data_IF_560737455460
#
_entry.id   IF_560737455460
#
_cell.length_a   1.000
_cell.length_b   1.000
_cell.length_c   1.000
_cell.angle_alpha   90.00
_cell.angle_beta   90.00
_cell.angle_gamma   90.00
#
_symmetry.space_group_name_H-M   'P 1'
#
loop_
_entity.id
_entity.type
_entity.pdbx_description
1 polymer ?
#
# COMPACT_ATOMS: atom_id res chain seq x y z
N UNK A 1 -49.23 -58.75 47.66
CA UNK A 1 -47.96 -57.66 48.00
C UNK A 1 -47.22 -57.30 47.15
N UNK A 2 -46.81 -56.30 46.74
CA UNK A 2 -46.63 -55.73 45.60
C UNK A 2 -45.27 -55.05 45.94
N UNK A 3 -44.15 -55.78 45.46
CA UNK A 3 -42.75 -54.64 45.28
C UNK A 3 -42.03 -54.27 44.28
N UNK A 4 -42.34 -52.39 44.52
CA UNK A 4 -42.20 -51.61 43.08
C UNK A 4 -40.40 -51.45 43.64
N UNK A 5 -39.82 -51.94 42.70
CA UNK A 5 -38.12 -51.19 42.70
C UNK A 5 -38.39 -50.07 41.88
N UNK A 6 -37.64 -49.12 42.57
CA UNK A 6 -37.17 -48.05 42.51
C UNK A 6 -35.74 -48.30 41.75
N UNK A 7 -35.78 -47.86 40.20
CA UNK A 7 -34.42 -47.79 39.21
C UNK A 7 -34.11 -45.92 39.68
N UNK A 8 -32.91 -46.22 39.95
CA UNK A 8 -32.30 -44.79 39.67
C UNK A 8 -31.61 -44.69 38.82
N UNK A 9 -31.73 -43.89 37.67
CA UNK A 9 -31.42 -43.67 36.34
C UNK A 9 -29.85 -42.55 36.58
N UNK A 10 -28.24 -42.61 36.16
CA UNK A 10 -27.57 -41.89 36.64
C UNK A 10 -27.66 -41.20 34.97
N UNK A 11 -27.93 -39.99 35.69
CA UNK A 11 -27.66 -39.09 34.23
C UNK A 11 -25.95 -38.63 34.00
N UNK A 12 -24.82 -39.64 33.15
CA UNK A 12 -23.95 -38.51 32.89
C UNK A 12 -24.01 -37.23 31.89
N UNK A 13 -23.91 -36.40 32.63
CA UNK A 13 -23.60 -35.10 31.48
C UNK A 13 -21.91 -35.10 31.25
N UNK A 14 -21.67 -35.21 29.59
CA UNK A 14 -20.91 -35.10 29.04
C UNK A 14 -20.89 -33.47 28.73
N UNK A 15 -19.95 -32.50 29.19
CA UNK A 15 -19.55 -32.00 29.21
C UNK A 15 -18.44 -31.89 28.00
N UNK A 16 -19.15 -31.39 26.04
CA UNK A 16 -18.53 -31.21 25.45
C UNK A 16 -17.18 -29.93 25.54
N UNK A 17 -16.39 -30.21 25.87
CA UNK A 17 -14.84 -28.86 25.34
C UNK A 17 -15.14 -28.59 24.50
N UNK A 18 -16.11 -27.83 23.79
CA UNK A 18 -15.64 -27.12 21.98
C UNK A 18 -14.36 -26.43 22.58
N UNK A 19 -13.24 -27.15 22.02
CA UNK A 19 -12.19 -26.49 21.40
C UNK A 19 -12.65 -24.88 20.57
N UNK A 20 -12.87 -23.87 20.50
CA UNK A 20 -13.20 -23.05 19.51
C UNK A 20 -11.38 -22.92 19.36
N UNK A 21 -11.06 -23.49 17.81
CA UNK A 21 -10.12 -23.16 17.09
C UNK A 21 -11.20 -21.80 16.55
N UNK A 22 -9.60 -20.71 16.72
CA UNK A 22 -10.05 -19.59 15.80
C UNK A 22 -9.80 -19.61 14.53
N UNK A 23 -10.72 -19.68 13.33
CA UNK A 23 -9.84 -20.22 12.00
C UNK A 23 -9.71 -18.87 11.70
N UNK A 24 -8.38 -18.58 11.13
CA UNK A 24 -7.60 -17.50 10.71
C UNK A 24 -8.76 -16.74 10.05
N UNK A 25 -8.81 -15.32 10.24
CA UNK A 25 -9.80 -14.71 9.50
C UNK A 25 -9.13 -14.67 7.75
N UNK A 26 -10.24 -15.11 6.64
CA UNK A 26 -10.12 -14.86 5.88
C UNK A 26 -9.64 -13.67 5.66
N UNK A 27 -8.33 -13.12 5.11
CA UNK A 27 -8.12 -11.96 4.22
C UNK A 27 -9.16 -11.64 3.50
N UNK A 28 -10.24 -10.31 3.57
CA UNK A 28 -10.68 -10.16 2.58
C UNK A 28 -10.10 -9.52 1.32
N UNK A 29 -10.42 -10.03 -0.08
CA UNK A 29 -9.84 -9.47 -1.64
C UNK A 29 -10.25 -7.96 -1.31
N UNK A 30 -9.80 -6.39 -1.65
CA UNK A 30 -10.45 -5.59 -1.85
C UNK A 30 -11.08 -5.60 -3.37
N UNK A 31 -12.43 -5.04 -3.49
CA UNK A 31 -13.29 -5.08 -4.24
C UNK A 31 -12.23 -4.52 -5.64
N UNK A 32 -12.81 -5.47 -7.10
CA UNK A 32 -12.25 -4.52 -8.30
C UNK A 32 -12.37 -3.21 -8.41
N UNK A 33 -11.67 -2.30 -9.27
CA UNK A 33 -11.82 -1.01 -9.68
C UNK A 33 -10.95 -0.77 -10.83
N UNK A 34 -12.07 0.07 -11.56
CA UNK A 34 -11.28 1.16 -12.41
C UNK A 34 -9.97 2.20 -12.28
N UNK A 35 -9.45 2.20 -13.18
CA UNK A 35 -8.63 3.48 -12.88
C UNK A 35 -9.07 4.73 -12.06
N UNK A 36 -8.52 5.11 -10.82
CA UNK A 36 -9.51 6.43 -10.02
C UNK A 36 -9.72 7.26 -10.55
N UNK A 37 -10.50 8.05 -10.80
CA UNK A 37 -10.95 8.96 -11.54
C UNK A 37 -10.07 10.80 -10.82
N UNK A 38 -9.85 11.23 -11.92
CA UNK A 38 -8.99 12.50 -11.62
C UNK A 38 -9.51 13.05 -10.19
N UNK A 39 -8.71 13.69 -9.76
CA UNK A 39 -9.12 14.64 -8.41
C UNK A 39 -9.56 16.20 -9.06
N UNK A 40 -10.41 16.58 -8.23
CA UNK A 40 -10.99 17.63 -8.46
C UNK A 40 -11.08 19.01 -7.16
N UNK A 41 -11.22 20.11 -7.95
CA UNK A 41 -11.08 20.63 -6.50
C UNK A 41 -12.07 21.32 -5.81
N UNK A 42 -11.85 20.65 -4.39
CA UNK A 42 -13.44 21.35 -3.69
C UNK A 42 -13.53 22.37 -3.29
N UNK A 43 -12.98 23.69 -3.69
CA UNK A 43 -13.25 24.90 -3.34
C UNK A 43 -12.64 25.51 -4.43
N UNK A 44 -13.65 26.80 -4.50
CA UNK A 44 -13.26 27.65 -5.59
C UNK A 44 -11.81 28.50 -5.55
N UNK A 45 -10.91 28.21 -4.32
CA UNK A 45 -9.96 28.93 -3.97
C UNK A 45 -8.70 28.28 -4.11
N UNK A 46 -8.83 26.66 -4.70
CA UNK A 46 -8.13 25.49 -4.76
C UNK A 46 -7.09 25.87 -5.61
N UNK A 47 -6.21 25.50 -5.71
CA UNK A 47 -4.84 25.98 -7.08
C UNK A 47 -4.48 24.54 -7.15
N UNK A 48 -4.13 24.48 -8.25
CA UNK A 48 -3.62 23.61 -9.13
C UNK A 48 -2.07 23.14 -9.09
N UNK A 49 -1.42 22.19 -9.03
CA UNK A 49 -0.41 21.26 -8.40
C UNK A 49 0.02 20.37 -9.58
N UNK A 50 1.18 20.35 -9.91
CA UNK A 50 1.60 18.84 -10.76
C UNK A 50 2.79 18.42 -10.00
N UNK A 51 2.95 16.97 -9.67
CA UNK A 51 4.01 16.70 -9.09
C UNK A 51 5.28 16.43 -10.29
N UNK A 52 6.18 17.19 -9.99
CA UNK A 52 7.48 16.87 -10.53
C UNK A 52 8.19 15.78 -10.69
N UNK A 53 7.90 14.55 -11.50
CA UNK A 53 8.20 13.31 -11.59
C UNK A 53 9.68 13.14 -11.33
N UNK A 54 10.43 14.29 -11.81
CA UNK A 54 12.28 14.11 -11.55
C UNK A 54 13.19 14.32 -10.13
N UNK A 55 11.83 14.86 -9.13
CA UNK A 55 12.60 14.82 -7.76
C UNK A 55 11.53 13.65 -7.08
N UNK A 56 10.71 12.99 -7.86
CA UNK A 56 9.75 11.84 -6.71
C UNK A 56 10.61 10.33 -6.37
N UNK A 57 9.98 10.09 -5.44
CA UNK A 57 10.46 8.72 -5.00
C UNK A 57 9.71 8.08 -4.36
N UNK A 58 9.32 6.11 -4.87
CA UNK A 58 8.82 5.66 -4.42
C UNK A 58 9.29 4.52 -3.76
N UNK A 59 9.46 4.17 -2.66
CA UNK A 59 10.42 3.16 -1.34
C UNK A 59 9.43 1.78 -0.97
N UNK A 60 9.73 0.67 -0.97
CA UNK A 60 8.76 -0.23 -0.02
C UNK A 60 10.44 -1.35 0.83
N UNK A 61 10.18 -1.87 2.04
CA UNK A 61 10.99 -2.50 2.40
C UNK A 61 9.58 -3.44 2.75
N UNK A 62 10.44 -5.18 2.72
CA UNK A 62 9.68 -6.53 2.82
C UNK A 62 10.75 -6.81 3.80
N UNK A 63 10.46 -6.74 4.97
CA UNK A 63 11.38 -7.73 6.11
C UNK A 63 11.07 -8.69 6.24
N UNK A 64 11.94 -10.04 6.23
CA UNK A 64 11.19 -11.23 6.64
C UNK A 64 12.90 -11.91 7.34
N UNK A 65 12.64 -12.87 8.32
CA UNK A 65 13.42 -13.57 8.74
C UNK A 65 14.92 -13.90 8.27
N UNK A 66 14.87 -14.48 6.78
CA UNK A 66 15.85 -14.50 6.28
C UNK A 66 16.10 -13.84 4.81
N UNK A 67 15.29 -12.95 4.51
CA UNK A 67 15.55 -12.03 2.90
C UNK A 67 14.88 -10.93 3.63
N UNK A 68 15.55 -9.60 3.23
CA UNK A 68 15.16 -8.01 2.66
C UNK A 68 14.59 -7.86 1.14
N UNK A 69 13.41 -7.62 1.36
CA UNK A 69 13.63 -7.16 -0.44
C UNK A 69 12.92 -5.52 -0.02
N UNK A 70 13.59 -4.91 -0.57
CA UNK A 70 13.63 -3.47 -1.12
C UNK A 70 13.28 -3.06 -2.21
N UNK A 71 12.31 -2.37 -2.75
CA UNK A 71 11.62 -1.43 -4.05
C UNK A 71 12.08 -0.34 -3.93
N UNK A 72 12.85 0.32 -4.84
CA UNK A 72 12.84 1.77 -5.05
C UNK A 72 12.64 1.68 -6.60
N UNK A 73 11.80 3.19 -6.54
CA UNK A 73 11.17 3.36 -7.98
C UNK A 73 11.65 4.92 -7.49
N UNK A 74 12.61 5.70 -8.48
CA UNK A 74 12.95 7.00 -8.27
C UNK A 74 12.33 7.78 -9.78
N UNK A 75 12.06 8.71 -10.01
CA UNK A 75 11.59 9.39 -10.99
C UNK A 75 9.93 8.49 -11.62
N UNK A 76 9.38 7.96 -10.34
CA UNK A 76 7.96 7.26 -10.87
C UNK A 76 6.52 8.02 -10.65
N UNK A 77 6.79 8.76 -9.49
CA UNK A 77 5.46 9.35 -9.49
C UNK A 77 4.80 10.76 -10.40
N UNK A 78 3.36 10.48 -10.85
CA UNK A 78 3.22 11.48 -11.60
C UNK A 78 1.51 12.10 -10.65
N UNK A 79 0.88 12.94 -11.09
CA UNK A 79 -0.11 13.48 -10.04
C UNK A 79 -0.61 14.73 -10.58
N UNK A 80 -1.71 15.20 -9.54
CA UNK A 80 -2.29 16.56 -9.69
C UNK A 80 -2.92 16.68 -8.12
N UNK A 81 -2.54 17.89 -7.77
CA UNK A 81 -3.32 18.43 -6.24
C UNK A 81 -3.96 19.52 -6.51
N UNK A 82 -5.20 19.44 -5.81
CA UNK A 82 -5.49 20.85 -5.87
C UNK A 82 -5.82 21.20 -4.57
N UNK A 83 -4.52 22.39 -3.61
CA UNK A 83 -4.78 22.54 -2.59
C UNK A 83 -5.25 23.91 -2.62
N UNK A 84 -6.03 24.10 -0.95
CA UNK A 84 -6.72 25.44 -0.50
C UNK A 84 -5.57 25.68 0.33
N UNK A 85 -4.63 26.58 0.14
CA UNK A 85 -3.95 27.00 1.41
C UNK A 85 -4.35 27.94 2.51
N UNK A 86 -6.05 28.58 2.51
CA UNK A 86 -6.48 28.72 3.48
C UNK A 86 -6.92 27.59 4.08
N UNK A 87 -7.46 26.56 3.90
CA UNK A 87 -8.55 25.58 4.40
C UNK A 87 -7.80 24.19 3.56
N UNK A 88 -6.81 24.02 4.28
CA UNK A 88 -6.27 22.46 3.37
C UNK A 88 -7.30 21.37 3.77
N UNK A 89 -7.85 21.32 5.03
CA UNK A 89 -9.08 20.07 4.61
C UNK A 89 -9.97 19.87 3.00
N UNK A 90 -9.83 21.25 2.50
CA UNK A 90 -10.62 20.79 1.31
C UNK A 90 -9.44 20.61 0.20
N UNK A 91 -8.23 20.04 0.27
CA UNK A 91 -7.67 19.78 -0.77
C UNK A 91 -7.57 18.65 -1.24
N UNK A 92 -7.19 18.30 -2.47
CA UNK A 92 -7.63 16.65 -2.77
C UNK A 92 -6.47 16.57 -3.67
N UNK A 93 -5.77 15.10 -4.20
CA UNK A 93 -5.08 14.94 -5.12
C UNK A 93 -5.30 13.52 -5.76
N UNK A 94 -4.81 13.17 -6.57
CA UNK A 94 -4.70 12.01 -7.71
C UNK A 94 -3.05 11.90 -7.73
N UNK A 95 -2.48 10.39 -7.24
CA UNK A 95 -1.36 10.39 -7.50
C UNK A 95 -0.51 9.17 -7.87
N UNK A 96 0.21 8.56 -9.03
CA UNK A 96 0.08 7.47 -9.32
C UNK A 96 1.75 7.42 -9.51
N UNK A 97 1.88 6.07 -9.28
CA UNK A 97 3.45 5.34 -9.15
C UNK A 97 3.39 4.42 -10.50
N UNK A 98 4.68 4.84 -11.26
CA UNK A 98 4.55 4.34 -12.32
C UNK A 98 5.81 2.80 -12.12
N UNK A 99 5.05 1.48 -11.98
CA UNK A 99 5.81 0.55 -11.31
C UNK A 99 6.71 -0.14 -12.46
N UNK A 100 6.46 -0.20 -13.67
CA UNK A 100 7.43 -0.16 -14.50
C UNK A 100 9.03 0.00 -14.07
N UNK A 101 9.25 1.28 -13.40
CA UNK A 101 10.39 1.51 -13.04
C UNK A 101 10.82 1.10 -11.39
N UNK A 102 9.75 0.34 -11.35
CA UNK A 102 10.23 -0.41 -10.09
C UNK A 102 11.56 -1.35 -10.20
N UNK A 103 12.40 -0.78 -9.36
CA UNK A 103 13.77 -1.86 -9.16
C UNK A 103 13.86 -2.37 -7.36
N UNK A 104 13.72 -3.81 -7.88
CA UNK A 104 13.72 -4.94 -6.84
C UNK A 104 15.56 -5.02 -6.23
N UNK A 105 15.67 -4.74 -5.13
CA UNK A 105 16.79 -5.46 -4.12
C UNK A 105 17.00 -6.19 -3.08
N UNK A 106 18.06 -6.79 -3.70
CA UNK A 106 17.91 -8.67 -1.73
C UNK A 106 18.93 -8.43 -1.30
N UNK A 107 18.69 -8.66 0.23
CA UNK A 107 19.84 -8.98 1.06
C UNK A 107 19.02 -10.11 1.49
N UNK A 108 20.25 -11.03 1.79
CA UNK A 108 19.90 -12.40 2.12
C UNK A 108 20.81 -12.63 3.45
N UNK A 109 20.60 -13.57 4.47
CA UNK A 109 21.19 -14.36 5.51
C UNK A 109 20.83 -16.04 5.82
N UNK A 110 21.94 -16.46 6.03
CA UNK A 110 22.04 -17.77 6.71
C UNK A 110 21.01 -18.54 7.35
N UNK A 111 21.06 -17.82 8.56
CA UNK A 111 20.15 -17.69 9.57
C UNK A 111 19.54 -16.73 10.48
N UNK A 112 18.83 -16.37 11.51
CA UNK A 112 18.36 -14.99 12.06
C UNK A 112 19.50 -14.63 12.94
N UNK A 113 20.68 -14.93 13.21
CA UNK A 113 21.85 -14.56 13.95
C UNK A 113 22.74 -14.49 13.14
N UNK A 114 23.01 -14.57 12.09
CA UNK A 114 23.83 -13.61 10.81
C UNK A 114 23.31 -12.55 10.00
N UNK A 115 24.10 -11.15 10.13
CA UNK A 115 23.87 -10.15 9.24
C UNK A 115 23.32 -10.37 8.07
N UNK A 116 22.78 -9.39 7.23
CA UNK A 116 22.69 -9.78 6.27
C UNK A 116 23.98 -9.40 5.21
N UNK A 117 23.44 -10.32 4.20
CA UNK A 117 24.80 -9.64 3.09
C UNK A 117 24.01 -8.10 2.52
N UNK A 118 25.51 -8.28 1.49
CA UNK A 118 25.42 -7.37 0.31
C UNK A 118 23.66 -7.37 0.52
N UNK A 119 23.62 -5.44 -0.07
CA UNK A 119 22.35 -5.39 -0.61
C UNK A 119 22.98 -5.19 -2.38
N UNK A 120 21.74 -6.24 -3.20
CA UNK A 120 22.25 -6.46 -4.34
C UNK A 120 20.96 -6.66 -5.08
N UNK A 121 20.64 -5.43 -6.56
CA UNK A 121 19.76 -5.77 -7.29
C UNK A 121 19.61 -7.54 -7.61
N UNK A 122 18.16 -7.05 -7.82
CA UNK A 122 17.77 -8.84 -7.78
C UNK A 122 16.76 -8.95 -8.86
N UNK A 123 17.56 -9.60 -10.21
CA UNK A 123 16.97 -9.21 -11.86
C UNK A 123 15.96 -10.46 -11.40
N UNK A 124 15.87 -11.85 -10.76
CA UNK A 124 14.77 -12.74 -10.50
C UNK A 124 13.45 -11.87 -9.64
N UNK A 125 13.90 -10.81 -8.71
CA UNK A 125 12.73 -10.33 -7.68
C UNK A 125 11.90 -9.27 -8.55
N UNK A 126 12.80 -8.76 -9.93
CA UNK A 126 12.15 -7.88 -10.49
C UNK A 126 11.28 -8.51 -11.55
N UNK A 127 11.62 -9.30 -11.67
CA UNK A 127 10.67 -10.40 -13.10
C UNK A 127 9.42 -10.77 -12.50
N UNK A 128 10.06 -11.62 -10.75
CA UNK A 128 8.67 -11.96 -9.99
C UNK A 128 7.40 -10.73 -10.34
N UNK A 129 8.02 -9.65 -9.56
CA UNK A 129 7.42 -8.81 -9.21
C UNK A 129 6.70 -8.11 -10.85
N UNK A 130 7.32 -7.87 -12.12
CA UNK A 130 6.34 -7.54 -13.35
C UNK A 130 4.84 -8.74 -12.99
N UNK A 131 5.82 -10.31 -12.80
CA UNK A 131 4.60 -11.75 -13.17
C UNK A 131 3.23 -10.97 -12.35
N UNK A 132 3.93 -10.66 -11.08
CA UNK A 132 2.50 -11.12 -9.98
C UNK A 132 1.84 -9.68 -10.31
N UNK A 133 2.30 -8.46 -10.07
CA UNK A 133 1.23 -7.45 -10.40
C UNK A 133 0.86 -7.29 -11.66
N UNK A 134 1.30 -8.37 -12.71
CA UNK A 134 0.83 -8.55 -14.45
C UNK A 134 0.87 -7.17 -14.80
N UNK A 135 1.65 -6.25 -14.84
CA UNK A 135 2.63 -5.10 -15.41
C UNK A 135 3.16 -5.22 -17.16
N UNK A 136 3.46 -6.54 -17.91
CA UNK A 136 3.31 -7.08 -18.96
C UNK A 136 2.02 -7.78 -19.83
N UNK A 137 1.73 -7.52 -20.70
CA UNK A 137 1.03 -8.33 -21.59
C UNK A 137 1.52 -9.30 -22.18
N UNK A 138 0.67 -10.32 -21.54
CA UNK A 138 1.02 -11.66 -21.58
C UNK A 138 -0.04 -12.62 -22.83
N UNK A 139 0.65 -13.54 -23.52
CA UNK A 139 -0.80 -14.32 -24.67
C UNK A 139 -1.62 -15.34 -23.62
N UNK A 140 -2.94 -14.91 -23.64
CA UNK A 140 -3.66 -15.72 -22.78
C UNK A 140 -4.08 -15.46 -21.80
N UNK A 141 -3.10 -14.82 -21.29
CA UNK A 141 -3.04 -14.16 -19.49
C UNK A 141 -3.72 -12.64 -19.40
N UNK A 142 -2.70 -11.82 -19.70
CA UNK A 142 -2.80 -10.59 -19.87
C UNK A 142 -3.31 -9.78 -21.05
N UNK A 143 -3.95 -9.25 -21.05
CA UNK A 143 -4.34 -7.97 -22.49
C UNK A 143 -3.55 -6.83 -22.29
N UNK A 144 -3.23 -6.32 -23.22
CA UNK A 144 -2.28 -5.00 -22.95
C UNK A 144 -3.21 -3.73 -22.65
N UNK A 145 -4.31 -3.62 -22.61
CA UNK A 145 -5.13 -2.88 -21.66
C UNK A 145 -4.95 -3.33 -20.16
N UNK A 146 -5.10 -4.64 -19.30
CA UNK A 146 -4.89 -5.27 -18.50
C UNK A 146 -3.67 -4.45 -17.90
N UNK A 147 -2.64 -4.64 -18.47
CA UNK A 147 -1.03 -4.84 -17.99
C UNK A 147 -0.73 -3.13 -18.02
N UNK A 148 -1.61 -2.31 -18.83
CA UNK A 148 -1.06 -0.91 -18.71
C UNK A 148 -2.14 -0.09 -17.75
N UNK A 149 -3.70 -0.64 -17.27
CA UNK A 149 -4.25 -0.60 -16.17
C UNK A 149 -3.79 -0.94 -14.93
N UNK A 150 -2.68 -2.07 -14.57
CA UNK A 150 -2.39 -2.61 -13.88
C UNK A 150 -0.57 -2.07 -13.08
N UNK A 151 -0.16 -1.17 -14.87
CA UNK A 151 1.43 -0.53 -14.51
C UNK A 151 1.36 0.70 -13.15
N UNK A 152 -0.14 1.06 -13.05
CA UNK A 152 -0.04 2.12 -11.86
C UNK A 152 -0.69 1.84 -10.80
N UNK A 153 0.29 2.09 -9.85
CA UNK A 153 -0.46 1.89 -7.88
C UNK A 153 -1.33 3.67 -8.25
N UNK A 154 -2.23 3.79 -7.82
CA UNK A 154 -3.07 5.54 -7.41
C UNK A 154 -3.42 5.35 -5.83
N UNK A 155 -3.04 6.40 -6.26
CA UNK A 155 -3.88 7.02 -4.75
C UNK A 155 -4.21 8.47 -4.79
N UNK A 156 -5.54 8.35 -4.85
CA UNK A 156 -6.65 9.40 -4.40
C UNK A 156 -6.90 10.20 -3.36
N UNK A 157 -6.21 11.14 -2.71
CA UNK A 157 -6.58 11.96 -1.23
C UNK A 157 -8.29 12.80 -1.44
N UNK A 158 -8.95 12.15 -0.55
CA UNK A 158 -9.93 13.06 -0.72
C UNK A 158 -10.32 13.78 0.49
N UNK A 159 -9.44 13.20 2.06
CA UNK A 159 -8.87 13.69 3.16
C UNK A 159 -7.84 14.20 3.54
N UNK A 160 -7.71 15.19 4.24
CA UNK A 160 -6.41 15.38 4.98
C UNK A 160 -7.00 15.63 6.35
N UNK A 161 -6.93 14.85 7.68
CA UNK A 161 -7.33 15.00 9.21
C UNK A 161 -5.95 15.31 10.12
N UNK A 162 -5.94 15.65 11.01
CA UNK A 162 -4.94 15.57 11.84
C UNK A 162 -4.22 16.55 11.78
N UNK A 163 -4.29 17.92 10.88
CA UNK A 163 -3.34 18.94 10.63
C UNK A 163 -2.85 19.60 11.88
N UNK A 164 -1.56 19.79 11.77
CA UNK A 164 -1.19 20.51 12.82
C UNK A 164 -1.21 22.15 12.52
N UNK A 165 -1.56 22.36 11.19
CA UNK A 165 -2.36 23.74 10.81
C UNK A 165 -3.07 23.62 9.41
N UNK A 166 -4.58 24.11 9.79
CA UNK A 166 -5.81 24.07 8.87
C UNK A 166 -5.32 25.29 7.72
N UNK A 167 -4.87 26.03 8.14
CA UNK A 167 -4.40 27.51 7.43
C UNK A 167 -3.38 27.58 7.03
N UNK A 168 -2.53 27.48 5.91
CA UNK A 168 -0.87 27.73 5.94
C UNK A 168 -0.48 28.94 5.75
N UNK A 169 -1.50 29.93 5.21
CA UNK A 169 -1.36 31.14 4.94
C UNK A 169 -0.87 31.98 6.06
N UNK A 170 -1.34 31.50 7.42
CA UNK A 170 -0.81 31.80 9.11
C UNK A 170 0.26 31.73 9.19
N UNK A 171 0.95 31.11 8.63
CA UNK A 171 2.14 30.29 9.00
C UNK A 171 3.25 31.30 8.23
N UNK A 172 4.15 31.66 9.10
CA UNK A 172 5.36 33.08 8.57
C UNK A 172 6.74 31.80 8.37
N UNK A 173 7.60 32.60 7.53
CA UNK A 173 8.58 31.60 6.98
C UNK A 173 8.68 31.63 5.29
N UNK A 174 9.34 31.19 4.69
CA UNK A 174 9.22 30.78 3.26
C UNK A 174 9.15 29.45 3.34
N UNK A 175 9.71 28.51 4.22
CA UNK A 175 9.28 27.32 4.30
C UNK A 175 7.45 26.76 5.92
N UNK A 176 6.92 26.42 5.44
CA UNK A 176 5.79 26.18 6.00
C UNK A 176 5.31 25.32 6.12
N UNK A 177 5.40 24.34 7.46
CA UNK A 177 5.48 22.91 7.40
C UNK A 177 4.18 23.22 8.26
N UNK A 178 3.56 21.63 7.69
CA UNK A 178 2.43 21.11 7.87
C UNK A 178 1.95 19.82 8.50
N UNK A 179 2.13 18.72 9.28
CA UNK A 179 1.74 17.50 9.33
C UNK A 179 0.37 17.01 9.34
N UNK A 180 0.06 16.15 8.78
CA UNK A 180 -1.56 15.57 7.93
C UNK A 180 -1.48 13.82 8.13
N UNK A 181 -2.51 13.49 8.96
CA UNK A 181 -3.41 12.44 7.86
C UNK A 181 -3.88 12.49 6.67
N UNK A 182 -3.43 11.93 5.55
CA UNK A 182 -3.55 11.72 4.23
C UNK A 182 -4.51 10.43 3.83
N UNK A 183 -5.89 10.61 4.13
CA UNK A 183 -6.68 9.60 3.33
C UNK A 183 -7.31 9.62 2.31
N UNK A 184 -7.53 8.08 1.92
CA UNK A 184 -7.90 7.99 0.56
C UNK A 184 -8.37 7.05 -0.62
N UNK A 185 -8.62 6.72 -1.46
CA UNK A 185 -8.66 5.41 -2.50
C UNK A 185 -7.58 5.47 -3.05
N UNK A 186 -7.02 3.71 -2.69
CA UNK A 186 -5.34 3.21 -2.96
C UNK A 186 -5.93 2.45 -3.88
N UNK A 187 -5.57 2.49 -5.10
CA UNK A 187 -6.00 1.51 -6.13
C UNK A 187 -4.42 0.30 -6.50
N UNK A 188 -4.32 -0.73 -6.85
CA UNK A 188 -3.35 -1.46 -6.97
C UNK A 188 -3.91 -2.81 -7.42
N UNK A 189 -3.21 -3.02 -9.10
CA UNK A 189 -3.60 -4.56 -9.51
C UNK A 189 -4.86 -4.65 -9.63
N UNK A 190 -5.85 -3.60 -10.37
CA UNK A 190 -6.97 -3.55 -10.38
C UNK A 190 -8.00 -3.14 -9.31
N UNK A 191 -7.24 -3.37 -8.31
CA UNK A 191 -8.34 -3.75 -6.62
C UNK A 191 -8.11 -2.25 -6.01
N UNK A 192 -8.99 -1.68 -5.35
CA UNK A 192 -9.40 -0.70 -4.60
C UNK A 192 -9.48 -0.87 -2.87
N UNK A 193 -9.08 -0.11 -1.90
CA UNK A 193 -8.99 -0.50 -0.99
C UNK A 193 -8.73 1.16 0.24
N UNK A 194 -9.45 1.82 0.68
CA UNK A 194 -8.86 2.67 1.82
C UNK A 194 -7.66 2.82 2.18
N UNK A 195 -6.87 3.79 2.14
CA UNK A 195 -5.18 3.76 3.02
C UNK A 195 -5.45 4.96 3.47
N UNK A 196 -4.46 5.14 4.65
CA UNK A 196 -3.82 5.86 4.71
C UNK A 196 -2.80 6.46 5.33
N UNK A 197 -2.07 7.77 5.15
CA UNK A 197 -0.45 7.47 5.54
C UNK A 197 -0.34 9.18 6.53
N UNK A 198 0.55 8.79 7.37
CA UNK A 198 0.96 10.40 8.08
C UNK A 198 1.98 10.92 6.59
N UNK A 199 1.31 12.38 6.72
CA UNK A 199 2.55 12.86 5.79
C UNK A 199 2.92 14.17 6.75
N UNK A 200 4.39 14.67 5.74
CA UNK A 200 4.59 16.40 6.23
C UNK A 200 4.41 17.02 5.05
N UNK A 201 3.73 17.75 4.29
CA UNK A 201 3.67 19.27 3.72
C UNK A 201 4.66 20.24 3.67
N UNK A 202 5.43 20.22 3.80
CA UNK A 202 6.54 21.72 2.82
C UNK A 202 6.12 22.40 2.26
N UNK A 203 5.53 23.44 2.31
CA UNK A 203 5.00 24.53 1.29
C UNK A 203 5.91 25.98 1.41
N UNK A 204 6.35 25.90 0.38
CA UNK A 204 7.71 26.59 -0.22
C UNK A 204 6.95 28.20 -0.49
N UNK A 205 7.72 28.93 -0.18
CA UNK A 205 7.08 30.56 -0.44
C UNK A 205 8.39 31.48 -0.73
N UNK A 206 7.96 31.94 -2.08
CA UNK A 206 8.66 33.44 -2.15
C UNK A 206 7.77 34.66 -2.23
N UNK A 207 8.24 35.10 -0.89
CA UNK A 207 7.38 36.07 -0.63
C UNK A 207 5.99 36.25 -0.13
N UNK A 208 4.92 36.20 -0.87
CA UNK A 208 3.35 35.53 -0.69
C UNK A 208 3.19 34.77 -1.72
N UNK A 209 3.98 34.19 -2.58
CA UNK A 209 3.79 33.61 -3.79
C UNK A 209 4.18 31.41 -3.09
N UNK A 210 2.99 30.91 -3.71
CA UNK A 210 3.59 29.59 -3.09
C UNK A 210 4.44 29.12 -4.45
N UNK A 211 4.89 28.84 -3.93
CA UNK A 211 6.42 28.16 -5.68
C UNK A 211 5.92 26.61 -5.17
N UNK A 212 6.10 25.82 -4.59
CA UNK A 212 5.75 24.50 -4.05
C UNK A 212 5.79 23.57 -2.94
N UNK A 213 5.17 22.27 -3.23
CA UNK A 213 4.71 21.43 -1.86
C UNK A 213 5.71 20.47 -2.24
N UNK A 214 6.45 20.74 -0.75
CA UNK A 214 7.36 18.89 -0.67
C UNK A 214 6.59 18.24 -0.02
N UNK A 215 5.93 17.14 -0.46
CA UNK A 215 5.28 15.81 0.13
C UNK A 215 6.13 14.57 0.83
N UNK A 216 6.21 14.28 1.98
CA UNK A 216 6.58 12.86 1.96
C UNK A 216 6.14 12.59 3.28
N UNK A 217 5.79 11.02 3.03
CA UNK A 217 5.19 10.26 4.43
C UNK A 217 6.38 10.08 5.92
N UNK A 218 5.85 10.43 6.72
CA UNK A 218 6.73 10.53 7.88
C UNK A 218 6.61 9.21 8.48
N UNK A 219 5.94 8.07 8.35
CA UNK A 219 5.96 6.53 8.30
C UNK A 219 5.43 5.83 7.28
N UNK A 220 6.31 4.92 7.08
CA UNK A 220 5.79 3.95 5.98
C UNK A 220 4.38 3.38 5.99
N UNK A 221 3.14 3.53 5.02
CA UNK A 221 2.02 2.60 5.69
C UNK A 221 2.12 1.52 4.63
N UNK A 222 1.24 0.52 5.56
CA UNK A 222 1.58 -0.68 5.25
C UNK A 222 0.36 -0.90 3.82
N UNK A 223 0.94 -1.74 3.01
CA UNK A 223 0.32 -2.41 1.73
C UNK A 223 0.49 -4.18 2.47
N UNK A 224 -0.83 -4.59 1.99
CA UNK A 224 -0.98 -6.10 2.14
C UNK A 224 -0.99 -6.37 0.76
N UNK A 225 -0.13 -7.27 0.37
CA UNK A 225 -0.03 -7.65 -1.05
C UNK A 225 -1.68 -8.48 -1.11
N UNK A 226 -1.75 -9.65 -0.62
CA UNK A 226 -2.78 -10.51 -0.69
C UNK A 226 -4.36 -9.73 -0.88
N UNK A 227 -4.60 -8.60 -0.17
CA UNK A 227 -5.71 -7.69 -0.23
C UNK A 227 -5.86 -7.33 -2.00
N UNK A 228 -4.82 -7.60 -2.13
CA UNK A 228 -4.69 -6.58 -3.86
C UNK A 228 -4.66 -7.79 -4.76
N UNK A 229 -4.67 -9.04 -4.39
CA UNK A 229 -4.31 -10.43 -5.27
C UNK A 229 -2.88 -9.99 -5.85
N UNK A 230 -1.63 -9.75 -5.20
CA UNK A 230 -0.48 -9.77 -5.63
C UNK A 230 -0.07 -10.87 -5.09
N UNK A 231 0.31 -11.60 -5.77
CA UNK A 231 0.53 -13.48 -5.48
C UNK A 231 1.56 -13.77 -6.23
N UNK A 232 2.34 -14.85 -5.91
CA UNK A 232 3.29 -15.68 -6.88
C UNK A 232 2.53 -16.23 -7.84
N UNK A 233 2.86 -16.28 -9.65
CA UNK A 233 2.47 -16.80 -10.46
C UNK A 233 3.16 -17.85 -10.78
N UNK A 234 2.77 -19.04 -11.68
CA UNK A 234 3.61 -19.68 -12.26
C UNK A 234 3.91 -19.33 -13.36
N UNK A 235 4.87 -20.27 -14.36
CA UNK A 235 5.21 -19.42 -15.74
C UNK A 235 3.93 -19.50 -16.67
N UNK A 236 2.60 -20.18 -16.45
CA UNK A 236 1.50 -19.57 -17.13
C UNK A 236 0.70 -18.80 -16.42
N UNK A 237 1.33 -17.93 -16.06
CA UNK A 237 0.09 -16.96 -15.09
C UNK A 237 -0.46 -17.26 -13.86
N UNK A 238 -0.94 -18.98 -14.16
CA UNK A 238 -2.28 -18.56 -13.11
C UNK A 238 -1.95 -18.82 -11.85
N UNK A 239 -2.72 -18.95 -10.83
CA UNK A 239 -2.30 -18.36 -9.60
C UNK A 239 -2.11 -19.82 -9.14
N UNK A 240 -0.43 -19.90 -8.06
CA UNK A 240 0.05 -20.80 -7.70
C UNK A 240 -0.72 -21.23 -6.42
N UNK A 241 -2.19 -21.53 -5.91
CA UNK A 241 -2.78 -20.87 -4.80
C UNK A 241 -2.38 -22.62 -3.90
N UNK A 242 -2.40 -23.29 -4.78
CA UNK A 242 -1.39 -24.86 -3.72
C UNK A 242 0.06 -24.72 -3.04
N UNK A 243 0.76 -24.15 -4.11
CA UNK A 243 2.31 -23.82 -3.29
C UNK A 243 2.06 -22.78 -2.69
N UNK A 244 1.20 -21.74 -2.72
CA UNK A 244 1.26 -20.89 -1.86
C UNK A 244 1.18 -21.27 -0.01
N UNK A 245 -0.17 -22.09 -0.21
CA UNK A 245 -0.48 -22.60 0.62
C UNK A 245 -0.11 -24.30 1.66
N UNK A 246 0.66 -24.57 0.68
CA UNK A 246 1.75 -25.61 1.18
C UNK A 246 3.05 -24.93 1.73
N UNK A 247 3.69 -23.73 0.82
CA UNK A 247 4.82 -22.59 1.24
C UNK A 247 4.39 -21.97 2.34
N UNK A 248 3.17 -21.33 2.57
CA UNK A 248 2.48 -20.97 3.78
C UNK A 248 2.73 -21.40 4.89
N UNK A 249 2.63 -22.83 4.68
CA UNK A 249 2.55 -23.79 5.81
C UNK A 249 3.94 -23.92 6.34
N UNK A 250 4.86 -24.08 5.76
CA UNK A 250 6.22 -24.58 5.71
C UNK A 250 7.02 -23.10 5.82
N UNK A 251 6.74 -21.58 5.27
CA UNK A 251 7.35 -20.98 5.20
C UNK A 251 6.32 -19.83 6.26
N UNK A 252 5.83 -20.05 7.35
CA UNK A 252 5.24 -18.97 8.15
C UNK A 252 5.70 -18.49 8.94
N UNK A 253 6.03 -17.16 8.47
CA UNK A 253 6.76 -16.08 9.25
C UNK A 253 8.13 -15.78 8.69
N UNK A 254 8.20 -16.78 7.29
CA UNK A 254 9.67 -16.26 6.38
C UNK A 254 9.50 -15.36 5.25
N UNK A 255 8.10 -15.03 4.63
CA UNK A 255 7.91 -14.00 3.92
C UNK A 255 7.45 -12.81 4.75
N UNK A 256 7.43 -11.70 4.41
CA UNK A 256 6.83 -10.55 4.51
C UNK A 256 5.62 -10.35 3.63
N UNK A 257 4.71 -10.14 4.49
CA UNK A 257 2.75 -10.22 3.89
C UNK A 257 2.42 -8.80 3.20
N UNK A 258 3.31 -7.56 4.42
CA UNK A 258 3.29 -6.57 4.22
C UNK A 258 4.62 -5.86 3.33
N UNK A 259 3.98 -4.92 2.55
CA UNK A 259 4.82 -4.06 1.91
C UNK A 259 4.82 -2.37 2.89
N UNK A 260 5.38 -2.11 3.61
CA UNK A 260 5.51 -1.02 3.91
C UNK A 260 6.16 0.16 2.99
N UNK A 261 5.05 1.11 2.88
CA UNK A 261 5.20 2.03 1.34
C UNK A 261 5.97 3.54 2.11
N UNK A 262 6.86 4.04 1.16
CA UNK A 262 7.14 5.32 1.63
C UNK A 262 6.92 6.34 0.46
N UNK A 263 6.48 7.62 0.07
CA UNK A 263 6.53 8.15 -0.71
C UNK A 263 7.46 10.14 -0.39
N UNK A 264 7.59 9.96 -1.43
CA UNK A 264 8.07 11.39 -1.61
C UNK A 264 8.84 12.27 -2.79
N UNK A 265 7.57 13.44 -2.69
CA UNK A 265 7.82 14.28 -4.07
C UNK A 265 7.79 15.55 -3.85
N UNK A 266 8.13 16.76 -4.86
CA UNK A 266 7.69 17.89 -4.93
C UNK A 266 6.61 18.15 -5.74
N UNK A 267 5.42 18.72 -5.89
CA UNK A 267 4.62 19.49 -6.58
C UNK A 267 4.92 20.96 -7.43
N UNK A 268 4.25 21.71 -8.10
CA UNK A 268 5.00 22.65 -8.69
C UNK A 268 3.36 23.64 -9.16
N UNK A 269 3.31 24.43 -9.15
CA UNK A 269 1.98 25.13 -10.03
C UNK A 269 1.81 24.73 -10.85
N UNK A 270 0.75 24.36 -11.93
CA UNK A 270 0.52 24.35 -13.09
C UNK A 270 0.71 25.54 -14.25
#
# INVERSE_FOLDING_TARGET
MRNRMMLMGAVVLWSALACNKEQPAEEKLAPVASALEAAMPKAPGAVPFRVDGSTSSFTFLMDSPLEKIEGDAPKSLQGELFVDPTDLTKSTALVKADLKLLTLYQQKRADEQVAYGERKKSEKQNEHAQDWLQINAKEGEVTAAQAETNRFAELKIVKLENLSATDVTKLSGAERKVTATASGDFRLHGRKASKSAKVELNFKYAGDKLEAIEVKTLEPFAITLEEFEVHPRDATGKLVKTLSDALASNLKGKVAKDAPVAVSFVAKPN
#
